data_IF_804795592455
#
_entry.id   IF_804795592455
#
_cell.length_a   1.000
_cell.length_b   1.000
_cell.length_c   1.000
_cell.angle_alpha   90.00
_cell.angle_beta   90.00
_cell.angle_gamma   90.00
#
_symmetry.space_group_name_H-M   'P 1'
#
loop_
_entity.id
_entity.type
_entity.pdbx_description
1 polymer ?
#
# COMPACT_ATOMS: atom_id res chain seq x y z
N UNK A 1 19.14 -19.35 0.74
CA UNK A 1 17.90 -18.26 -0.10
C UNK A 1 18.72 -17.86 -1.41
N UNK A 2 18.17 -18.01 -2.21
CA UNK A 2 18.30 -17.34 -3.72
C UNK A 2 18.44 -16.35 -3.75
N UNK A 3 19.58 -15.70 -4.16
CA UNK A 3 18.90 -13.85 -4.38
C UNK A 3 18.10 -14.13 -6.07
N UNK A 4 17.32 -13.60 -6.27
CA UNK A 4 16.73 -13.44 -7.48
C UNK A 4 17.74 -12.13 -8.33
N UNK A 5 17.63 -12.96 -9.41
CA UNK A 5 18.92 -11.61 -10.26
C UNK A 5 17.80 -10.33 -10.44
N UNK A 6 18.79 -9.81 -10.47
CA UNK A 6 18.62 -8.22 -10.46
C UNK A 6 17.91 -7.70 -11.62
N UNK A 7 17.95 -8.55 -12.50
CA UNK A 7 17.39 -8.60 -13.91
C UNK A 7 16.04 -8.01 -14.40
N UNK A 8 15.25 -8.89 -13.25
CA UNK A 8 13.99 -8.71 -13.24
C UNK A 8 12.59 -7.45 -12.94
N UNK A 9 13.49 -6.57 -12.23
CA UNK A 9 13.06 -5.53 -11.21
C UNK A 9 12.88 -4.19 -12.31
N UNK A 10 13.93 -4.04 -13.11
CA UNK A 10 14.35 -2.83 -13.53
C UNK A 10 13.83 -2.12 -14.43
N UNK A 11 12.55 -3.17 -15.17
CA UNK A 11 12.37 -2.95 -16.41
C UNK A 11 10.63 -2.56 -15.89
N UNK A 12 10.16 -2.86 -14.80
CA UNK A 12 9.02 -2.52 -14.60
C UNK A 12 8.53 -1.33 -14.39
N UNK A 13 9.59 -0.47 -13.82
CA UNK A 13 9.47 0.81 -13.33
C UNK A 13 9.99 2.02 -14.00
N UNK A 14 9.74 2.32 -15.26
CA UNK A 14 10.06 3.36 -16.10
C UNK A 14 9.66 4.74 -15.36
N UNK A 15 8.56 4.92 -14.58
CA UNK A 15 7.82 6.33 -14.22
C UNK A 15 7.23 5.66 -12.56
N UNK A 16 7.71 6.65 -11.72
CA UNK A 16 6.75 7.06 -10.34
C UNK A 16 5.87 6.65 -10.18
N UNK A 17 5.02 6.54 -10.72
CA UNK A 17 3.22 6.69 -10.80
C UNK A 17 2.78 6.21 -12.27
N UNK A 18 2.31 4.97 -12.58
CA UNK A 18 1.99 4.24 -13.51
C UNK A 18 0.20 3.73 -13.38
N UNK A 19 -0.81 4.74 -14.68
CA UNK A 19 -2.21 4.25 -14.46
C UNK A 19 -2.27 2.94 -15.00
N UNK A 20 -3.23 2.17 -14.50
CA UNK A 20 -4.10 0.98 -14.68
C UNK A 20 -5.19 1.87 -14.89
N UNK A 21 -5.84 0.66 -15.46
CA UNK A 21 -7.40 0.43 -16.01
C UNK A 21 -8.73 -0.10 -14.94
N UNK A 22 -7.91 -0.18 -14.06
CA UNK A 22 -8.37 -0.89 -12.45
C UNK A 22 -9.39 0.78 -11.59
N UNK A 23 -10.67 0.42 -11.82
CA UNK A 23 -11.13 1.54 -11.43
C UNK A 23 -12.46 1.29 -10.94
N UNK A 24 -12.16 1.47 -9.01
CA UNK A 24 -13.61 1.28 -8.14
C UNK A 24 -14.65 2.09 -8.42
N UNK A 25 -15.88 1.40 -8.70
CA UNK A 25 -16.75 2.30 -8.34
C UNK A 25 -16.82 2.46 -7.09
N UNK A 26 -17.12 4.53 -7.08
CA UNK A 26 -16.48 4.61 -5.81
C UNK A 26 -17.96 4.42 -4.55
N UNK A 27 -19.16 4.69 -4.94
CA UNK A 27 -20.24 4.78 -4.73
C UNK A 27 -20.54 3.18 -3.76
N UNK A 28 -20.61 2.36 -4.80
CA UNK A 28 -20.62 0.93 -4.31
C UNK A 28 -19.73 0.44 -3.09
N UNK A 29 -18.00 1.17 -3.54
CA UNK A 29 -17.25 0.41 -2.89
C UNK A 29 -17.70 1.53 -1.19
N UNK A 30 -18.08 2.67 -1.03
CA UNK A 30 -18.45 3.27 0.14
C UNK A 30 -19.56 2.29 1.13
N UNK A 31 -20.68 2.12 0.09
CA UNK A 31 -21.67 1.01 0.49
C UNK A 31 -20.97 -0.41 1.29
N UNK A 32 -20.35 -0.97 0.04
CA UNK A 32 -19.25 -2.17 1.14
C UNK A 32 -18.69 -1.58 2.94
N UNK A 33 -18.06 -0.61 2.24
CA UNK A 33 -16.92 0.15 3.48
C UNK A 33 -18.21 -0.25 4.61
N UNK A 34 -19.17 0.75 4.39
CA UNK A 34 -20.02 1.05 5.51
C UNK A 34 -20.25 -0.50 6.37
N UNK A 35 -20.60 -1.64 5.47
CA UNK A 35 -20.74 -3.00 6.09
C UNK A 35 -20.33 -3.59 7.24
N UNK A 36 -18.26 -3.06 6.59
CA UNK A 36 -17.51 -3.64 7.21
C UNK A 36 -16.49 -2.24 8.15
N UNK A 37 -17.29 -1.41 8.44
CA UNK A 37 -16.94 -0.27 9.45
C UNK A 37 -16.26 -0.76 10.69
N UNK A 38 -17.08 -1.99 11.57
CA UNK A 38 -16.52 -2.67 12.50
C UNK A 38 -15.46 -3.15 12.71
N UNK A 39 -14.54 -3.31 11.41
CA UNK A 39 -14.00 -4.74 11.46
C UNK A 39 -12.70 -3.44 11.07
N UNK A 40 -12.49 -1.95 10.82
CA UNK A 40 -11.55 -1.35 10.74
C UNK A 40 -10.28 -1.30 12.26
N UNK A 41 -8.99 -1.69 11.88
CA UNK A 41 -8.00 -1.39 12.85
C UNK A 41 -7.44 -0.47 12.70
N UNK A 42 -6.25 0.26 14.05
CA UNK A 42 -5.18 1.01 13.92
C UNK A 42 -4.15 0.44 13.46
N UNK A 43 -3.80 1.53 12.13
CA UNK A 43 -2.45 1.10 11.11
C UNK A 43 -1.38 1.30 12.58
N UNK A 44 -0.79 -0.50 13.15
CA UNK A 44 -0.36 -0.62 13.93
C UNK A 44 -0.03 -0.19 15.02
N UNK A 45 0.44 -0.93 16.34
CA UNK A 45 0.04 0.05 17.55
C UNK A 45 0.63 1.21 17.84
N UNK A 46 2.17 0.97 17.58
CA UNK A 46 3.06 2.32 17.15
C UNK A 46 2.50 3.17 16.82
N UNK A 47 1.23 3.32 15.84
CA UNK A 47 0.74 4.20 15.12
C UNK A 47 -0.50 4.49 14.82
N UNK A 48 -0.60 4.23 16.82
CA UNK A 48 -2.48 4.24 17.26
C UNK A 48 -2.61 5.96 17.73
N UNK A 49 -1.91 6.81 17.59
CA UNK A 49 -1.78 7.85 17.17
C UNK A 49 -1.96 8.90 15.92
N UNK A 50 -2.06 8.18 15.14
CA UNK A 50 -2.41 8.77 13.86
C UNK A 50 -3.79 8.04 13.37
N UNK A 51 -5.09 9.34 12.44
CA UNK A 51 -5.87 9.09 12.76
C UNK A 51 -6.67 8.28 11.32
N UNK A 52 -6.04 6.77 11.42
CA UNK A 52 -5.60 5.88 9.90
C UNK A 52 -5.48 4.98 10.13
N UNK A 53 -6.73 4.23 9.98
CA UNK A 53 -7.36 2.51 9.88
C UNK A 53 -7.30 1.55 8.84
N UNK A 54 -7.32 0.44 9.12
CA UNK A 54 -6.53 -0.59 8.06
C UNK A 54 -7.80 -1.62 8.12
N UNK A 55 -8.40 -2.05 6.80
CA UNK A 55 -9.04 -3.09 6.83
C UNK A 55 -8.29 -4.25 6.12
N UNK A 56 -7.67 -5.55 6.79
CA UNK A 56 -7.31 -6.23 5.70
C UNK A 56 -7.94 -6.82 4.72
N UNK A 57 -7.55 -7.06 2.96
CA UNK A 57 -7.89 -7.85 2.05
C UNK A 57 -7.27 -9.12 1.89
N UNK A 58 -6.14 -8.98 2.08
CA UNK A 58 -4.74 -10.67 2.15
C UNK A 58 -4.09 -10.16 3.41
N UNK A 59 -4.56 -11.31 4.14
CA UNK A 59 -3.02 -11.54 5.27
C UNK A 59 -2.52 -12.77 5.55
N UNK A 60 -2.10 -13.15 6.81
CA UNK A 60 -1.59 -14.06 6.79
C UNK A 60 -2.60 -15.11 7.27
N UNK A 61 -3.71 -15.14 7.41
CA UNK A 61 -4.43 -16.04 8.09
C UNK A 61 -6.45 -16.15 7.26
N UNK A 62 -6.25 -14.77 6.90
CA UNK A 62 -7.67 -14.45 6.20
C UNK A 62 -8.67 -13.58 6.85
N UNK A 63 -8.11 -13.74 7.75
CA UNK A 63 -9.22 -12.66 9.43
C UNK A 63 -9.27 -11.21 9.01
N UNK A 64 -10.34 -10.92 8.72
CA UNK A 64 -10.34 -9.28 8.81
C UNK A 64 -10.02 -8.59 9.93
N UNK A 65 -10.30 -9.15 11.86
CA UNK A 65 -10.16 -8.79 12.65
C UNK A 65 -8.76 -8.42 12.93
N UNK A 66 -7.86 -9.04 12.40
CA UNK A 66 -6.18 -9.05 12.38
C UNK A 66 -5.82 -7.47 12.30
N UNK A 67 -4.62 -6.86 12.89
CA UNK A 67 -3.97 -5.95 12.79
C UNK A 67 -3.65 -5.64 11.16
N UNK A 68 -3.90 -4.92 10.04
CA UNK A 68 -3.47 -4.89 8.44
C UNK A 68 -1.67 -4.79 8.74
N UNK A 69 -1.54 -4.13 9.49
CA UNK A 69 -0.19 -3.89 9.50
C UNK A 69 0.85 -4.78 10.29
N UNK A 70 1.23 -5.86 9.74
CA UNK A 70 2.43 -6.52 9.88
C UNK A 70 3.26 -5.93 10.75
N UNK A 71 3.78 -6.14 11.80
CA UNK A 71 4.87 -5.37 12.89
C UNK A 71 5.92 -5.65 11.95
N UNK A 72 6.31 -5.06 10.91
CA UNK A 72 7.75 -5.61 10.04
C UNK A 72 8.93 -4.48 10.52
N UNK A 73 8.81 -4.10 11.50
CA UNK A 73 10.01 -3.79 12.29
C UNK A 73 10.53 -4.15 12.74
N UNK A 74 11.42 -5.69 12.37
CA UNK A 74 12.80 -5.98 13.32
C UNK A 74 13.87 -4.75 12.52
N UNK A 75 14.04 -4.01 13.73
CA UNK A 75 15.66 -3.78 14.12
C UNK A 75 15.92 -5.26 14.48
N UNK A 76 17.29 -5.46 14.00
CA UNK A 76 17.59 -7.20 14.32
C UNK A 76 17.50 -7.94 15.50
N UNK A 77 16.98 -6.87 16.30
CA UNK A 77 16.81 -7.15 17.60
C UNK A 77 15.79 -7.46 18.01
N UNK A 78 14.63 -6.77 17.58
CA UNK A 78 13.22 -7.60 17.29
C UNK A 78 12.35 -8.48 17.04
N UNK A 79 13.53 -8.93 15.64
CA UNK A 79 13.27 -10.35 14.90
C UNK A 79 13.44 -11.60 15.86
N UNK A 80 15.04 -11.34 16.45
CA UNK A 80 15.54 -11.68 17.39
C UNK A 80 14.40 -12.36 18.54
N UNK A 81 14.29 -11.75 19.13
CA UNK A 81 13.10 -11.66 20.09
C UNK A 81 12.01 -11.99 19.74
N UNK A 82 11.36 -12.30 18.80
CA UNK A 82 10.08 -12.16 18.47
C UNK A 82 9.53 -12.75 17.20
N UNK A 83 10.71 -13.93 16.70
CA UNK A 83 10.31 -14.27 15.11
C UNK A 83 9.37 -14.57 15.02
N UNK A 84 8.42 -15.71 15.81
CA UNK A 84 7.31 -15.51 15.21
C UNK A 84 6.06 -14.55 14.99
N UNK A 85 6.74 -13.21 15.41
CA UNK A 85 5.70 -12.26 14.57
C UNK A 85 6.09 -11.46 13.72
N UNK A 86 7.23 -12.44 12.52
CA UNK A 86 8.39 -11.71 11.38
C UNK A 86 7.70 -12.71 10.61
N UNK A 87 7.07 -11.80 9.34
CA UNK A 87 6.89 -12.22 8.45
C UNK A 87 7.12 -10.89 6.96
N UNK A 88 7.26 -11.47 6.06
CA UNK A 88 7.07 -10.88 4.55
C UNK A 88 6.13 -11.08 4.50
N UNK A 89 5.76 -9.29 4.01
CA UNK A 89 4.35 -8.85 2.78
C UNK A 89 4.25 -10.20 1.88
N UNK A 90 5.21 -10.61 1.20
CA UNK A 90 5.40 -11.63 0.20
C UNK A 90 4.50 -13.15 0.62
N UNK A 91 4.61 -13.44 1.84
CA UNK A 91 4.13 -14.51 2.63
C UNK A 91 2.69 -14.75 2.92
N UNK A 92 2.26 -13.29 2.93
CA UNK A 92 0.82 -12.84 3.75
C UNK A 92 -0.40 -12.83 2.25
N UNK A 93 -0.60 -14.09 1.84
CA UNK A 93 -1.40 -15.01 0.52
C UNK A 93 -2.92 -15.61 1.09
N UNK A 94 -3.57 -15.07 2.03
CA UNK A 94 -4.65 -15.63 2.24
C UNK A 94 -5.59 -14.07 2.57
N UNK A 95 -6.83 -14.70 1.35
CA UNK A 95 -7.75 -13.67 1.19
C UNK A 95 -8.78 -13.71 2.19
N UNK A 96 -9.03 -12.37 2.82
CA UNK A 96 -10.42 -12.20 3.58
C UNK A 96 -11.59 -12.24 2.78
N UNK A 97 -13.02 -12.57 3.45
CA UNK A 97 -13.91 -12.42 3.05
C UNK A 97 -14.41 -10.94 2.54
N UNK A 98 -14.00 -10.41 2.98
CA UNK A 98 -14.37 -8.68 2.22
C UNK A 98 -13.65 -8.80 0.62
N UNK A 99 -12.58 -8.92 0.30
CA UNK A 99 -12.15 -9.41 -0.63
C UNK A 99 -13.07 -10.07 -2.04
N UNK A 100 -14.00 -10.91 -1.33
CA UNK A 100 -14.86 -11.35 -2.53
C UNK A 100 -16.14 -10.66 -2.43
N UNK A 101 -16.19 -9.59 -1.96
CA UNK A 101 -17.53 -8.67 -1.98
C UNK A 101 -17.77 -8.02 -3.89
N UNK A 102 -18.80 -7.97 -4.23
CA UNK A 102 -18.50 -7.29 -5.88
C UNK A 102 -17.86 -6.23 -5.44
N UNK A 103 -18.01 -5.08 -4.85
CA UNK A 103 -16.87 -3.82 -4.96
C UNK A 103 -15.86 -4.31 -5.13
N UNK A 104 -14.70 -4.88 -4.80
CA UNK A 104 -13.49 -5.58 -5.32
C UNK A 104 -13.17 -6.75 -6.50
N UNK A 105 -14.69 -6.28 -7.50
CA UNK A 105 -14.49 -7.28 -8.79
C UNK A 105 -13.34 -6.78 -9.57
N UNK A 106 -12.77 -5.27 -9.44
CA UNK A 106 -12.11 -4.51 -10.38
C UNK A 106 -10.77 -5.15 -10.43
N UNK A 107 -10.49 -5.68 -8.83
CA UNK A 107 -9.50 -6.56 -8.55
C UNK A 107 -9.04 -8.23 -9.30
N UNK A 108 -10.20 -8.59 -9.89
CA UNK A 108 -10.08 -10.07 -10.42
C UNK A 108 -8.68 -10.28 -11.34
N UNK A 109 -7.98 -9.59 -12.34
CA UNK A 109 -7.06 -9.55 -13.07
C UNK A 109 -6.31 -10.28 -12.38
N UNK A 110 -5.79 -9.37 -10.76
CA UNK A 110 -4.69 -9.94 -10.21
C UNK A 110 -4.51 -9.99 -9.68
N UNK A 111 -5.95 -10.91 -8.37
CA UNK A 111 -6.23 -11.70 -7.53
C UNK A 111 -5.65 -12.61 -7.12
N UNK A 112 -5.21 -13.18 -7.89
CA UNK A 112 -4.59 -14.97 -7.63
C UNK A 112 -3.06 -14.23 -7.12
N UNK A 113 -2.47 -13.07 -7.45
CA UNK A 113 -1.21 -12.70 -6.93
C UNK A 113 -1.16 -11.68 -5.98
N UNK A 114 -2.41 -11.43 -4.92
CA UNK A 114 -2.39 -10.11 -4.17
C UNK A 114 -1.66 -10.78 -3.28
N UNK A 115 -1.00 -10.41 -2.46
CA UNK A 115 0.09 -10.53 -1.08
C UNK A 115 -0.71 -9.30 0.07
N UNK A 116 -0.08 -9.07 1.13
CA UNK A 116 -0.72 -8.18 2.12
C UNK A 116 -1.02 -7.01 1.38
N UNK A 117 -2.24 -6.67 1.93
CA UNK A 117 -3.29 -5.71 0.91
C UNK A 117 -4.26 -5.11 2.05
N UNK A 118 -4.48 -4.21 2.14
CA UNK A 118 -6.08 -3.20 2.89
C UNK A 118 -6.22 -1.87 2.40
N UNK A 119 -7.50 -1.95 2.77
CA UNK A 119 -8.17 -0.53 2.61
C UNK A 119 -8.06 0.25 3.68
N UNK A 120 -7.22 1.22 3.70
CA UNK A 120 -6.94 2.42 4.73
C UNK A 120 -8.22 3.54 4.78
N UNK A 121 -8.56 3.70 5.76
CA UNK A 121 -9.44 4.36 6.31
C UNK A 121 -8.83 6.11 7.07
N UNK A 122 -9.35 7.29 6.57
CA UNK A 122 -8.59 8.05 7.00
C UNK A 122 -9.64 9.31 8.00
N UNK A 123 -9.93 9.68 9.04
CA UNK A 123 -11.25 10.04 9.36
C UNK A 123 -10.39 11.74 10.02
N UNK A 124 -9.58 11.89 10.00
CA UNK A 124 -8.79 13.40 9.86
C UNK A 124 -7.67 13.77 9.26
N UNK A 125 -7.36 14.92 9.41
CA UNK A 125 -5.88 15.57 8.63
C UNK A 125 -4.59 15.00 9.61
N UNK A 126 -4.20 14.21 8.51
CA UNK A 126 -2.81 13.56 8.88
C UNK A 126 -1.63 13.24 7.52
N UNK A 127 -0.60 12.85 8.44
CA UNK A 127 -0.03 12.26 7.20
C UNK A 127 0.99 10.99 7.84
N UNK A 128 1.43 10.31 6.77
CA UNK A 128 2.53 9.12 6.86
C UNK A 128 3.89 10.05 5.71
N UNK A 129 4.93 9.98 6.85
CA UNK A 129 5.66 10.14 6.89
C UNK A 129 6.71 9.68 6.00
N UNK A 130 7.78 10.53 5.25
CA UNK A 130 8.60 9.91 4.05
C UNK A 130 9.30 8.62 4.38
N UNK A 131 8.70 8.13 3.58
CA UNK A 131 9.73 6.71 3.59
C UNK A 131 10.04 5.91 2.05
N UNK A 132 10.55 4.94 2.16
CA UNK A 132 10.96 4.02 1.37
C UNK A 132 10.10 2.70 1.92
N UNK A 133 9.64 1.77 0.96
CA UNK A 133 8.94 0.45 1.73
C UNK A 133 10.11 -0.59 1.75
N UNK A 134 10.85 -0.25 0.79
CA UNK A 134 11.85 -1.72 0.55
C UNK A 134 13.62 -1.16 0.95
N UNK A 135 14.05 -1.94 1.79
CA UNK A 135 15.72 -1.67 1.71
C UNK A 135 16.26 -3.22 1.22
N UNK A 136 15.25 -4.14 0.83
CA UNK A 136 16.06 -5.00 -0.14
C UNK A 136 15.30 -5.35 -1.21
N UNK A 137 15.52 -6.09 -2.34
CA UNK A 137 14.94 -6.76 -3.41
C UNK A 137 13.78 -7.23 -2.66
N UNK A 138 12.29 -6.83 -3.03
CA UNK A 138 11.02 -7.06 -2.76
C UNK A 138 10.05 -7.91 -3.86
N UNK A 139 9.77 -9.26 -3.72
CA UNK A 139 9.47 -9.57 -5.04
C UNK A 139 7.84 -9.11 -4.80
N UNK A 140 7.66 -7.69 -4.64
CA UNK A 140 6.28 -6.97 -4.69
C UNK A 140 6.29 -5.88 -5.39
N UNK A 141 5.11 -5.43 -5.97
CA UNK A 141 4.27 -4.02 -6.75
C UNK A 141 3.78 -4.11 -5.67
N UNK A 142 3.53 -2.67 -5.86
CA UNK A 142 2.73 -1.72 -4.73
C UNK A 142 1.90 -0.95 -6.27
N UNK A 143 0.17 -1.13 -5.66
CA UNK A 143 -0.42 -0.49 -6.52
C UNK A 143 -1.47 0.57 -5.49
N UNK A 144 -1.35 2.08 -5.72
CA UNK A 144 -2.41 2.77 -4.66
C UNK A 144 -3.22 3.51 -5.08
N UNK A 145 -4.00 4.00 -4.50
CA UNK A 145 -5.45 4.63 -4.82
C UNK A 145 -5.84 5.53 -3.68
N UNK A 146 -6.81 6.09 -4.46
CA UNK A 146 -8.13 6.67 -3.12
C UNK A 146 -9.61 6.76 -3.54
N UNK A 147 -10.34 6.90 -2.61
CA UNK A 147 -11.84 7.72 -3.02
C UNK A 147 -11.99 8.77 -3.13
N UNK A 148 -11.15 10.13 -2.49
CA UNK A 148 -11.12 11.00 -2.62
C UNK A 148 -9.41 12.27 -2.95
N UNK A 149 -9.01 12.01 -4.37
CA UNK A 149 -7.87 12.45 -4.59
C UNK A 149 -7.69 13.61 -4.58
N UNK A 150 -8.32 14.50 -4.20
CA UNK A 150 -8.36 16.58 -3.45
C UNK A 150 -8.46 15.76 -1.83
N UNK A 151 -8.54 14.93 -1.50
CA UNK A 151 -8.42 14.81 -0.10
C UNK A 151 -7.20 14.02 0.65
N UNK A 152 -6.83 13.03 -0.03
CA UNK A 152 -6.04 11.91 0.31
C UNK A 152 -4.73 11.90 -1.15
N UNK A 153 -3.58 12.47 -0.41
CA UNK A 153 -2.53 12.65 -1.71
C UNK A 153 -1.41 11.62 -1.41
N UNK A 154 -1.10 11.21 -2.43
CA UNK A 154 0.59 10.89 -2.29
C UNK A 154 1.40 11.91 -2.66
N UNK A 155 2.98 11.59 -2.32
CA UNK A 155 3.46 12.33 -2.34
C UNK A 155 4.79 11.97 -2.86
N UNK A 156 5.73 12.58 -4.06
CA UNK A 156 7.33 11.94 -4.06
C UNK A 156 8.47 12.81 -3.92
N UNK A 157 9.07 12.48 -3.70
CA UNK A 157 9.88 13.33 -3.61
C UNK A 157 11.11 13.48 -5.07
N UNK A 158 10.75 15.34 -5.32
CA UNK A 158 11.20 15.95 -6.70
C UNK A 158 12.37 15.21 -6.89
N UNK A 159 13.51 14.97 -6.40
CA UNK A 159 14.26 14.13 -6.95
C UNK A 159 14.82 13.02 -7.23
N UNK A 160 13.35 12.42 -7.29
CA UNK A 160 13.26 10.97 -7.15
C UNK A 160 14.48 9.98 -6.08
N UNK A 161 15.05 10.25 -4.97
CA UNK A 161 15.96 9.78 -4.43
C UNK A 161 15.54 8.83 -4.25
N UNK A 162 16.38 7.72 -4.04
CA UNK A 162 16.04 6.14 -3.66
C UNK A 162 16.98 6.03 -2.57
N UNK A 163 16.47 5.54 -1.43
CA UNK A 163 17.38 5.17 -0.06
C UNK A 163 16.90 4.12 1.09
N UNK A 164 17.84 3.57 1.50
CA UNK A 164 17.18 2.40 2.36
C UNK A 164 16.16 3.24 3.40
N UNK A 165 15.23 2.94 4.16
CA UNK A 165 14.31 3.75 5.29
C UNK A 165 15.01 3.83 6.10
N UNK A 166 16.20 3.62 6.61
CA UNK A 166 17.24 3.82 7.51
C UNK A 166 18.00 5.59 7.60
N UNK A 167 18.02 5.49 6.08
CA UNK A 167 18.77 6.75 6.00
C UNK A 167 18.04 8.05 5.62
N UNK A 168 16.73 7.59 5.00
CA UNK A 168 15.38 8.14 4.99
C UNK A 168 15.05 9.74 5.94
N UNK A 169 15.20 9.27 7.78
CA UNK A 169 15.23 10.01 8.59
C UNK A 169 16.57 10.62 8.69
N UNK A 170 17.78 10.21 8.43
CA UNK A 170 18.75 11.34 8.32
C UNK A 170 18.71 12.40 7.15
N UNK A 171 18.22 12.05 6.50
CA UNK A 171 17.78 13.15 5.47
C UNK A 171 17.44 14.36 5.77
N UNK A 172 16.33 13.73 6.74
CA UNK A 172 15.42 15.07 7.27
C UNK A 172 14.52 15.92 5.88
N UNK A 173 14.03 14.88 5.33
CA UNK A 173 13.51 15.68 3.90
C UNK A 173 12.08 16.97 4.60
N UNK A 174 11.93 17.16 3.85
CA UNK A 174 11.27 18.90 4.14
C UNK A 174 9.91 18.93 3.33
N UNK A 175 8.80 19.36 3.31
CA UNK A 175 7.38 19.14 2.84
C UNK A 175 7.85 19.95 1.32
N UNK A 176 8.74 20.58 1.12
CA UNK A 176 9.28 21.20 -0.02
C UNK A 176 9.89 20.40 -1.28
N UNK A 177 10.49 19.52 -0.65
CA UNK A 177 11.19 18.50 -1.36
C UNK A 177 10.22 17.31 -2.10
N UNK A 178 8.70 17.55 -1.42
CA UNK A 178 8.20 17.18 -2.31
C UNK A 178 6.92 17.32 -2.99
N UNK A 179 6.46 16.50 -4.05
CA UNK A 179 5.24 17.00 -5.27
C UNK A 179 4.05 15.85 -5.19
N UNK A 180 2.74 16.66 -5.50
CA UNK A 180 2.15 15.97 -4.90
C UNK A 180 1.64 15.38 -6.74
N UNK A 181 0.85 13.67 -6.93
CA UNK A 181 0.58 13.54 -8.12
C UNK A 181 -1.02 13.64 -8.19
N UNK A 182 -1.36 14.08 -9.35
CA UNK A 182 -2.52 14.12 -9.46
C UNK A 182 -3.42 12.83 -10.59
N UNK A 183 -4.08 12.29 -9.83
CA UNK A 183 -5.09 11.10 -9.78
C UNK A 183 -7.00 10.83 -9.51
N UNK A 184 -6.96 9.76 -10.15
CA UNK A 184 -8.47 9.74 -10.70
C UNK A 184 -9.31 8.73 -9.35
N UNK A 185 -10.08 9.69 -8.62
CA UNK A 185 -10.63 8.59 -8.38
C UNK A 185 -11.80 7.46 -8.32
N UNK A 186 -11.09 6.54 -7.40
CA UNK A 186 -11.38 4.86 -7.44
C UNK A 186 -9.97 4.61 -8.10
N UNK A 187 -9.24 5.33 -9.07
CA UNK A 187 -8.27 4.25 -10.04
C UNK A 187 -6.99 3.90 -8.97
N UNK A 188 -6.38 2.77 -9.75
CA UNK A 188 -5.41 2.33 -9.12
C UNK A 188 -3.96 2.50 -10.00
N UNK A 189 -3.17 2.86 -9.68
CA UNK A 189 -1.45 3.35 -10.18
C UNK A 189 -0.37 2.55 -9.93
N UNK A 190 0.09 1.32 -10.38
CA UNK A 190 1.73 1.49 -10.03
C UNK A 190 2.37 2.08 -9.42
N UNK A 191 2.69 2.32 -8.53
CA UNK A 191 3.93 3.13 -7.61
C UNK A 191 5.58 2.22 -7.58
N UNK A 192 6.22 3.22 -7.60
CA UNK A 192 7.51 2.93 -6.81
C UNK A 192 7.97 3.86 -6.05
N UNK A 193 7.75 2.55 -5.15
CA UNK A 193 8.27 2.75 -3.74
C UNK A 193 9.40 2.83 -3.07
N UNK A 194 10.26 2.49 -4.03
CA UNK A 194 12.18 2.63 -3.82
C UNK A 194 12.20 4.19 -3.81
N UNK A 195 11.59 4.95 -4.37
CA UNK A 195 11.61 6.61 -4.20
C UNK A 195 11.26 6.83 -2.72
N UNK A 196 11.86 7.80 -2.22
CA UNK A 196 11.32 8.25 -0.83
C UNK A 196 9.88 8.66 -1.13
N UNK A 197 8.72 8.43 -0.51
CA UNK A 197 7.27 8.82 -0.62
C UNK A 197 6.81 9.45 0.52
N UNK A 198 5.59 9.78 0.60
CA UNK A 198 4.72 9.62 1.92
C UNK A 198 3.19 9.75 1.26
N UNK A 199 2.95 10.03 2.24
CA UNK A 199 0.84 10.09 2.00
C UNK A 199 0.14 11.28 2.91
N UNK A 200 -0.44 12.34 2.41
CA UNK A 200 -1.19 13.44 3.30
C UNK A 200 -2.12 13.23 3.29
N UNK A 201 -2.94 13.68 4.17
CA UNK A 201 -4.45 13.61 4.33
C UNK A 201 -4.85 15.23 4.80
N UNK A 202 -6.39 15.81 4.17
CA UNK A 202 -6.69 16.61 4.85
C UNK A 202 -8.43 16.51 4.76
N UNK A 203 -8.74 15.53 5.09
CA UNK A 203 -10.54 14.98 5.12
C UNK A 203 -10.49 15.37 6.24
N UNK A 204 -11.71 15.87 5.56
CA UNK A 204 -13.35 16.29 7.12
C UNK A 204 -14.43 15.38 6.84
N UNK A 205 -14.09 14.47 6.03
CA UNK A 205 -14.89 13.42 6.21
C UNK A 205 -14.17 11.99 6.19
N UNK A 206 -14.76 10.52 6.53
CA UNK A 206 -14.31 9.37 6.24
C UNK A 206 -14.07 8.98 4.96
N UNK A 207 -12.74 8.78 4.34
CA UNK A 207 -12.27 8.80 3.07
C UNK A 207 -11.69 7.76 3.14
N UNK A 208 -11.03 7.06 1.86
CA UNK A 208 -10.39 5.49 1.96
C UNK A 208 -9.49 5.99 0.99
N UNK A 209 -8.14 5.09 1.37
CA UNK A 209 -6.69 4.22 0.17
C UNK A 209 -7.03 3.33 -0.01
N UNK A 210 -6.84 2.82 -1.07
CA UNK A 210 -6.07 1.18 -1.13
C UNK A 210 -4.82 1.28 -1.33
N UNK A 211 -4.21 0.20 -0.61
CA UNK A 211 -3.48 -0.39 -0.38
C UNK A 211 -3.09 -1.15 -0.64
N UNK A 212 -2.98 -1.93 -2.33
CA UNK A 212 -2.48 -3.13 -2.90
C UNK A 212 -1.66 -3.69 -3.05
N UNK A 213 -1.06 -4.82 -2.93
CA UNK A 213 0.19 -5.92 -3.20
C UNK A 213 -0.19 -6.94 -4.18
N UNK A 214 0.86 -6.79 -5.14
CA UNK A 214 1.26 -8.23 -5.80
C UNK A 214 2.48 -8.61 -6.04
N UNK A 215 2.71 -10.00 -5.72
CA UNK A 215 4.02 -10.80 -5.82
C UNK A 215 4.46 -10.62 -7.23
N UNK A 216 5.40 -10.40 -7.70
CA UNK A 216 5.94 -10.24 -9.31
C UNK A 216 5.64 -11.01 -10.12
N UNK A 217 5.26 -12.46 -9.73
CA UNK A 217 5.00 -13.60 -10.39
C UNK A 217 3.38 -13.09 -11.02
N UNK A 218 2.73 -12.07 -10.79
CA UNK A 218 1.43 -11.20 -11.00
C UNK A 218 1.74 -10.34 -12.14
N UNK A 219 3.00 -9.96 -12.80
CA UNK A 219 3.63 -8.84 -13.41
C UNK A 219 3.21 -8.84 -14.81
N UNK A 220 2.51 -9.75 -15.92
CA UNK A 220 2.11 -10.19 -16.97
C UNK A 220 0.63 -9.77 -17.04
N UNK A 221 -0.17 -10.25 -15.39
CA UNK A 221 -1.51 -9.93 -15.67
C UNK A 221 -1.59 -8.15 -15.37
N UNK A 222 -0.52 -7.97 -14.48
CA UNK A 222 -1.15 -6.46 -14.02
C UNK A 222 -0.19 -5.74 -15.56
N UNK A 223 0.50 -5.86 -16.06
CA UNK A 223 0.83 -5.46 -17.35
C UNK A 223 -0.19 -5.14 -18.58
N UNK A 224 -1.33 -6.19 -18.48
CA UNK A 224 -2.67 -5.88 -19.12
C UNK A 224 -3.62 -4.97 -18.75
N UNK A 225 -3.00 -4.66 -17.37
CA UNK A 225 -4.19 -3.56 -16.64
C UNK A 225 -3.76 -2.04 -16.99
N UNK A 226 -2.05 -1.93 -17.35
CA UNK A 226 -1.50 -0.84 -17.60
C UNK A 226 -2.10 0.02 -18.75
N UNK A 227 -2.04 1.27 -18.52
CA UNK A 227 -2.77 2.50 -19.62
C UNK A 227 -1.09 3.02 -20.22
N UNK A 228 -1.24 2.92 -21.70
CA UNK A 228 -0.10 3.81 -21.83
C UNK A 228 -0.76 5.14 -22.48
#
# INVERSE_FOLDING_TARGET
>A
MNMLEEKEYIDFHPTVLQKTSMVFDVDSFYECMEKYKYAFRTWGEEKAHLPRYGLPLVNQNGSMLNNPEPICYPLDEWIRDRPEKFFLDADATVSTEVLDESAFAVLKPIKKHMVRSAILRWDAESFFWPHTDTWMPSPILRLWGTTEPDKVKIQFDKQRRRSNPRDVKSMNPQVEDFEDFEIEAGRLYVIDTNIIHGARSCVDKETYQFFIAIHVDGIEDLQQCIIT
#
